data_IF_104599653433
#
_entry.id   IF_104599653433
#
_cell.length_a   1.000
_cell.length_b   1.000
_cell.length_c   1.000
_cell.angle_alpha   90.00
_cell.angle_beta   90.00
_cell.angle_gamma   90.00
#
_symmetry.space_group_name_H-M   'P 1'
#
loop_
_entity.id
_entity.type
_entity.pdbx_description
1 polymer ?
#
# COMPACT_ATOMS: atom_id res chain seq x y z
N UNK A 1 48.23 -10.05 -25.01
CA UNK A 1 47.82 -11.83 -24.43
C UNK A 1 48.22 -11.31 -22.92
N UNK A 2 47.31 -11.79 -21.82
CA UNK A 2 47.29 -10.90 -20.47
C UNK A 2 46.16 -9.81 -20.24
N UNK A 3 44.89 -9.95 -20.33
CA UNK A 3 44.01 -10.15 -19.00
C UNK A 3 43.52 -9.16 -18.17
N UNK A 4 42.75 -8.63 -18.31
CA UNK A 4 40.96 -8.97 -16.81
C UNK A 4 41.80 -7.56 -16.28
N UNK A 5 41.25 -6.30 -16.40
CA UNK A 5 41.13 -5.23 -15.48
C UNK A 5 39.11 -5.13 -16.04
N UNK A 6 38.55 -4.65 -14.43
CA UNK A 6 37.80 -5.41 -13.48
C UNK A 6 36.84 -5.71 -13.53
N UNK A 7 36.13 -6.62 -13.15
CA UNK A 7 34.96 -6.89 -12.20
C UNK A 7 34.44 -5.69 -12.12
N UNK A 8 33.30 -5.92 -13.45
CA UNK A 8 31.79 -5.71 -13.68
C UNK A 8 31.22 -6.17 -12.57
N UNK A 9 30.77 -5.99 -11.27
CA UNK A 9 30.11 -6.55 -10.18
C UNK A 9 28.82 -6.64 -10.95
N UNK A 10 28.04 -7.39 -10.83
CA UNK A 10 26.44 -7.16 -11.26
C UNK A 10 25.71 -5.80 -10.18
N UNK A 11 25.82 -4.69 -10.36
CA UNK A 11 25.10 -3.98 -9.61
C UNK A 11 24.27 -4.32 -8.87
N UNK A 12 24.01 -4.44 -6.85
CA UNK A 12 23.29 -4.63 -6.40
C UNK A 12 22.31 -5.07 -6.87
N UNK A 13 21.27 -6.24 -6.80
CA UNK A 13 20.09 -6.87 -7.36
C UNK A 13 18.83 -5.23 -6.89
N UNK A 14 18.44 -5.00 -8.02
CA UNK A 14 16.97 -4.25 -7.61
C UNK A 14 16.18 -4.76 -6.27
N UNK A 15 15.92 -5.26 -5.37
CA UNK A 15 15.71 -5.98 -4.74
C UNK A 15 14.18 -5.42 -4.68
N UNK A 16 13.24 -5.28 -5.70
CA UNK A 16 11.79 -5.46 -4.97
C UNK A 16 11.39 -4.54 -4.45
N UNK A 17 11.05 -3.51 -4.61
CA UNK A 17 10.62 -2.29 -4.63
C UNK A 17 9.33 -2.66 -4.85
N UNK A 18 8.71 -3.42 -3.92
CA UNK A 18 7.10 -3.48 -4.09
C UNK A 18 6.39 -2.20 -3.84
N UNK A 19 5.96 -2.33 -5.16
CA UNK A 19 5.66 -0.92 -5.32
C UNK A 19 4.58 -0.14 -4.22
N UNK A 20 5.06 0.37 -3.31
CA UNK A 20 4.02 0.86 -2.00
C UNK A 20 2.99 1.85 -2.67
N UNK A 21 2.48 1.51 -2.84
CA UNK A 21 0.84 2.82 -3.45
C UNK A 21 0.02 3.59 -2.32
N UNK A 22 0.68 3.92 -1.82
CA UNK A 22 -0.41 5.18 -0.90
C UNK A 22 -1.29 5.64 -1.88
N UNK A 23 -3.13 4.87 -1.20
CA UNK A 23 -4.12 5.72 -1.30
C UNK A 23 -4.40 6.26 -0.47
N UNK A 24 -4.67 7.58 -0.73
CA UNK A 24 -5.37 8.55 0.46
C UNK A 24 -7.24 8.60 -0.29
N UNK A 25 -7.82 7.89 1.08
CA UNK A 25 -9.59 8.19 1.02
C UNK A 25 -10.19 8.75 1.59
N UNK A 26 -9.23 9.93 2.20
CA UNK A 26 -9.88 11.03 3.04
C UNK A 26 -10.20 10.62 4.00
N UNK A 27 -11.28 11.68 4.65
CA UNK A 27 -12.48 11.13 5.66
C UNK A 27 -13.08 10.48 5.68
N UNK A 28 -13.22 9.56 7.18
CA UNK A 28 -14.26 8.81 6.32
C UNK A 28 -15.39 8.32 8.22
N UNK A 29 -16.48 8.37 8.27
CA UNK A 29 -17.14 8.14 9.11
C UNK A 29 -16.62 6.58 9.70
N UNK A 30 -16.93 6.71 11.26
CA UNK A 30 -15.57 5.49 12.14
C UNK A 30 -16.65 4.08 11.97
N UNK A 31 -17.66 4.51 11.09
CA UNK A 31 -18.38 2.75 11.18
C UNK A 31 -18.06 2.70 9.57
N UNK A 32 -18.04 3.37 8.70
CA UNK A 32 -17.59 2.99 7.28
C UNK A 32 -15.71 2.46 7.39
N UNK A 33 -14.99 3.08 8.41
CA UNK A 33 -13.51 2.43 8.61
C UNK A 33 -13.87 0.90 9.43
N UNK A 34 -14.51 0.85 10.86
CA UNK A 34 -14.72 -0.37 11.32
C UNK A 34 -15.55 -1.41 10.03
N UNK A 35 -16.05 -0.99 8.90
CA UNK A 35 -17.10 -2.35 7.84
C UNK A 35 -15.36 -2.45 6.74
N UNK A 36 -14.82 -1.65 6.86
CA UNK A 36 -13.28 -1.84 6.04
C UNK A 36 -12.54 -3.00 6.30
N UNK A 37 -12.36 -2.60 7.95
CA UNK A 37 -11.57 -3.40 8.58
C UNK A 37 -11.54 -4.69 9.29
N UNK A 38 -13.21 -5.19 8.91
CA UNK A 38 -14.42 -6.14 8.82
C UNK A 38 -14.00 -6.89 7.10
N UNK A 39 -13.35 -6.70 6.29
CA UNK A 39 -13.58 -7.20 5.02
C UNK A 39 -14.65 -6.71 4.67
N UNK A 40 -16.07 -5.40 4.78
CA UNK A 40 -17.20 -5.56 4.24
C UNK A 40 -17.43 -3.84 4.10
N UNK A 41 -18.73 -3.89 3.38
CA UNK A 41 -19.22 -2.34 3.02
C UNK A 41 -18.52 -1.80 1.77
N UNK A 42 -19.23 -0.40 1.81
CA UNK A 42 -19.28 0.42 0.21
C UNK A 42 -17.39 0.98 0.44
N UNK A 43 -17.08 1.15 1.36
CA UNK A 43 -15.54 1.64 1.69
C UNK A 43 -14.54 0.24 0.79
N UNK A 44 -14.72 -0.66 1.29
CA UNK A 44 -14.29 -1.60 0.38
C UNK A 44 -14.38 -1.92 -1.12
N UNK A 45 -15.71 -2.02 -1.27
CA UNK A 45 -15.85 -1.81 -2.94
C UNK A 45 -14.72 -0.39 -3.56
N UNK A 46 -15.04 0.75 -3.16
CA UNK A 46 -14.00 2.08 -3.83
C UNK A 46 -12.74 1.52 -3.50
N UNK A 47 -11.81 0.68 -2.76
CA UNK A 47 -10.81 0.53 -2.44
C UNK A 47 -10.49 -0.60 -3.64
N UNK A 48 -10.86 -2.28 -3.64
CA UNK A 48 -11.23 -2.92 -4.74
C UNK A 48 -11.42 -2.56 -6.09
N UNK A 49 -12.26 -1.11 -6.47
CA UNK A 49 -12.19 -0.78 -7.25
C UNK A 49 -11.15 0.45 -8.23
N UNK A 50 -10.69 1.28 -6.89
CA UNK A 50 -9.15 1.95 -7.28
C UNK A 50 -7.98 0.61 -7.24
N UNK A 51 -7.90 -0.42 -6.74
CA UNK A 51 -6.73 -1.54 -6.96
C UNK A 51 -7.02 -2.14 -7.94
N UNK A 52 -8.19 -2.50 -8.65
CA UNK A 52 -8.46 -2.84 -10.18
C UNK A 52 -8.37 -1.70 -11.45
N UNK A 53 -8.02 -0.75 -10.71
CA UNK A 53 -8.12 0.51 -11.49
C UNK A 53 -6.55 0.64 -12.15
N UNK A 54 -5.98 0.73 -11.34
CA UNK A 54 -4.17 0.39 -10.56
C UNK A 54 -3.37 -0.82 -11.92
N UNK A 55 -4.48 -1.93 -11.54
CA UNK A 55 -3.83 -3.27 -12.51
C UNK A 55 -4.08 -3.01 -13.53
N UNK A 56 -5.45 -2.14 -13.98
CA UNK A 56 -5.34 -2.05 -15.51
C UNK A 56 -4.62 -1.42 -16.09
N UNK A 57 -4.06 -0.10 -15.45
CA UNK A 57 -3.19 0.97 -15.66
C UNK A 57 -1.52 0.38 -15.62
N UNK A 58 -1.55 -0.49 -15.31
CA UNK A 58 -0.32 -1.33 -15.82
C UNK A 58 0.47 -1.24 -13.84
N UNK A 59 0.17 -0.45 -13.34
CA UNK A 59 0.36 0.29 -12.17
C UNK A 59 0.94 -0.47 -10.90
N UNK A 60 -0.19 -1.77 -10.80
CA UNK A 60 0.36 -2.92 -9.67
C UNK A 60 0.19 -4.35 -10.72
N UNK A 61 1.22 -5.70 -10.75
CA UNK A 61 0.79 -6.59 -11.55
C UNK A 61 -0.17 -7.64 -11.26
N UNK A 62 -0.56 -7.60 -12.43
CA UNK A 62 -2.08 -8.49 -12.22
C UNK A 62 -2.17 -9.34 -11.13
N UNK A 63 -1.16 -10.11 -10.62
CA UNK A 63 -1.36 -11.10 -9.77
C UNK A 63 -0.37 -10.93 -8.12
N UNK A 64 -0.32 -9.37 -8.17
CA UNK A 64 0.23 -8.86 -6.99
C UNK A 64 -0.97 -8.94 -5.70
N UNK A 65 -0.35 -9.32 -4.88
CA UNK A 65 -0.79 -9.47 -3.12
C UNK A 65 -1.20 -7.59 -2.88
N UNK A 66 -2.36 -7.69 -2.63
CA UNK A 66 -2.59 -6.06 -1.90
C UNK A 66 -2.87 -6.29 -0.48
N UNK A 67 -2.04 -5.76 0.39
CA UNK A 67 -2.09 -5.61 1.69
C UNK A 67 -2.40 -3.89 2.01
N UNK A 68 -3.40 -4.24 2.91
CA UNK A 68 -4.27 -2.99 2.99
C UNK A 68 -3.79 -2.43 4.14
N UNK A 69 -3.41 -1.66 4.96
CA UNK A 69 -2.75 -0.98 6.20
C UNK A 69 -3.86 0.12 6.39
N UNK A 70 -4.83 0.24 7.69
CA UNK A 70 -5.80 1.15 7.95
C UNK A 70 -5.00 1.65 9.60
N UNK A 71 -4.48 3.16 9.65
CA UNK A 71 -4.38 3.78 10.65
C UNK A 71 -5.44 4.62 10.79
N UNK A 72 -5.88 4.40 12.45
CA UNK A 72 -6.74 5.62 12.55
C UNK A 72 -5.99 6.64 13.38
N UNK A 73 -6.09 7.89 13.42
CA UNK A 73 -5.32 8.70 14.38
C UNK A 73 -6.28 8.94 15.91
N UNK A 74 -5.74 8.40 16.89
CA UNK A 74 -6.04 8.38 18.06
C UNK A 74 -6.61 10.04 18.56
N UNK A 75 -8.19 10.03 18.60
CA UNK A 75 -8.47 10.96 18.75
C UNK A 75 -7.83 11.64 20.55
N UNK A 76 -6.87 12.09 20.65
CA UNK A 76 -6.46 12.76 22.66
C UNK A 76 -7.98 13.48 22.88
N UNK A 77 -8.57 13.06 23.15
CA UNK A 77 -9.59 13.37 23.96
C UNK A 77 -9.35 14.31 25.01
N UNK A 78 -9.94 15.28 25.56
CA UNK A 78 -9.12 16.68 26.61
C UNK A 78 -9.48 16.25 28.22
N UNK A 79 -9.19 14.47 28.16
CA UNK A 79 -9.17 13.73 29.30
C UNK A 79 -8.23 12.40 29.56
N UNK A 80 -7.45 12.86 28.87
CA UNK A 80 -5.88 11.54 29.00
C UNK A 80 -5.27 12.15 30.19
N UNK A 81 -5.87 12.89 30.38
CA UNK A 81 -5.02 13.53 32.01
C UNK A 81 -5.97 13.45 32.99
N UNK A 82 -5.87 12.20 33.87
CA UNK A 82 -5.60 11.94 35.29
C UNK A 82 -5.03 10.82 35.70
#
# INVERSE_FOLDING_TARGET
>A
MATNSPESAPQAGDATASDLIILDIGKRDADAVKKLRKGKGKLLNKVNNAVEQLRDAGKIEKNAQVVLIVVREKNSGLFDSD
#
